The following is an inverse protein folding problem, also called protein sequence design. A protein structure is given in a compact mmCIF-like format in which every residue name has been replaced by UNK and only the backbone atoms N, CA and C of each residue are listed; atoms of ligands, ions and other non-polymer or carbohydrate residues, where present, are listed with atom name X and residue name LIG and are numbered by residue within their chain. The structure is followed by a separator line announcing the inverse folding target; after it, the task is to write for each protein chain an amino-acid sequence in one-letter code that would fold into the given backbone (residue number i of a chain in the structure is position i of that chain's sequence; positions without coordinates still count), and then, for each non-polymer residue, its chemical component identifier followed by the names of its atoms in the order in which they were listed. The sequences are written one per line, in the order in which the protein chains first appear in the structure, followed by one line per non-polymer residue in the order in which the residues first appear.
data_IF_637217657326
#
_entry.id   IF_637217657326
#
_cell.length_a   1.000
_cell.length_b   1.000
_cell.length_c   1.000
_cell.angle_alpha   90.00
_cell.angle_beta   90.00
_cell.angle_gamma   90.00
#
_symmetry.space_group_name_H-M   'P 1'
#
loop_
_entity.id
_entity.type
_entity.pdbx_description
1 polymer ?
#
# COMPACT_ATOMS: atom_id res chain seq x y z
N UNK A 1 2.94 16.57 -10.45
CA UNK A 1 2.42 15.53 -10.32
C UNK A 1 1.54 15.64 -8.73
N UNK A 2 1.27 14.98 -7.51
CA UNK A 2 0.90 15.14 -6.72
C UNK A 2 1.15 14.53 -5.53
N UNK A 3 1.14 14.31 -3.76
CA UNK A 3 1.12 13.88 -3.07
C UNK A 3 0.97 12.39 -3.50
N UNK A 4 1.64 11.33 -3.34
CA UNK A 4 1.49 10.11 -3.21
C UNK A 4 0.39 9.33 -4.83
N UNK A 5 0.97 10.26 -5.47
CA UNK A 5 1.40 9.80 -7.09
C UNK A 5 1.91 8.79 -6.80
N UNK A 6 2.34 7.69 -7.80
CA UNK A 6 3.17 6.53 -7.45
C UNK A 6 3.59 6.54 -9.06
N UNK A 7 2.88 6.53 -9.82
CA UNK A 7 3.38 6.23 -11.21
C UNK A 7 4.31 7.55 -11.69
N UNK A 8 5.41 6.99 -12.04
CA UNK A 8 5.70 8.06 -13.16
C UNK A 8 5.43 8.18 -14.44
N UNK A 9 5.18 9.27 -14.66
CA UNK A 9 4.43 9.70 -16.38
C UNK A 9 5.43 9.88 -17.66
N UNK A 10 5.21 9.61 -18.94
CA UNK A 10 5.80 9.83 -19.92
C UNK A 10 4.68 10.01 -21.10
N UNK A 11 4.88 11.16 -21.47
CA UNK A 11 3.79 11.59 -22.83
C UNK A 11 4.52 11.43 -24.36
N UNK A 12 3.54 10.82 -24.89
CA UNK A 12 3.83 10.75 -26.57
C UNK A 12 4.05 12.46 -26.96
N UNK A 13 5.19 12.49 -27.98
CA UNK A 13 5.31 13.99 -28.45
C UNK A 13 4.63 14.46 -29.42
N UNK A 14 3.63 13.95 -30.06
CA UNK A 14 2.62 13.85 -30.89
C UNK A 14 1.62 14.02 -29.83
N UNK A 15 1.55 14.11 -28.91
CA UNK A 15 0.43 14.29 -27.81
C UNK A 15 -0.64 13.44 -27.83
N UNK A 16 -0.66 11.81 -28.49
CA UNK A 16 -1.85 11.52 -28.77
C UNK A 16 -1.93 10.45 -27.65
N UNK A 17 -1.46 10.63 -26.90
CA UNK A 17 -1.25 9.50 -25.31
C UNK A 17 -0.25 9.40 -24.16
N UNK A 18 -0.22 8.49 -23.29
CA UNK A 18 0.38 8.63 -22.19
C UNK A 18 1.17 7.11 -21.70
N UNK A 19 1.84 6.78 -20.89
CA UNK A 19 2.50 5.49 -20.28
C UNK A 19 2.68 6.13 -18.81
N UNK A 20 2.03 4.92 -17.99
CA UNK A 20 2.77 5.40 -16.72
C UNK A 20 3.51 4.01 -16.10
N UNK A 21 4.31 3.94 -15.52
CA UNK A 21 5.14 2.67 -15.04
C UNK A 21 4.98 3.15 -13.40
N UNK A 22 5.01 2.21 -12.57
CA UNK A 22 4.78 1.97 -11.26
C UNK A 22 5.61 1.13 -10.60
N UNK A 23 6.61 1.60 -10.22
CA UNK A 23 8.26 1.18 -9.95
C UNK A 23 7.95 0.42 -8.37
N UNK A 24 6.46 -0.42 -7.80
CA UNK A 24 6.66 -0.46 -6.56
C UNK A 24 7.75 -1.51 -6.30
N UNK A 25 8.99 -2.22 -6.96
CA UNK A 25 10.00 -3.14 -5.89
C UNK A 25 11.43 -2.55 -6.31
N UNK A 26 11.71 -1.49 -7.11
CA UNK A 26 12.64 -0.58 -7.49
C UNK A 26 12.58 0.82 -6.73
N UNK A 27 11.74 1.53 -6.76
CA UNK A 27 11.58 2.84 -5.85
C UNK A 27 10.14 2.58 -5.17
N UNK A 28 9.97 1.64 -3.68
CA UNK A 28 8.97 1.84 -2.68
C UNK A 28 8.63 2.94 -2.24
N UNK A 29 7.31 2.78 -2.74
CA UNK A 29 6.67 4.12 -1.75
C UNK A 29 5.48 4.16 -0.37
N UNK A 30 5.88 3.80 0.57
CA UNK A 30 5.60 3.07 1.76
C UNK A 30 5.15 4.43 2.24
N UNK A 31 6.23 5.38 2.15
CA UNK A 31 5.93 6.68 3.20
C UNK A 31 5.01 7.76 2.99
N UNK A 32 4.65 7.84 1.69
CA UNK A 32 2.92 8.40 1.16
C UNK A 32 2.21 7.49 0.65
N UNK A 33 2.13 6.37 1.41
CA UNK A 33 0.92 5.80 1.21
C UNK A 33 -0.49 5.97 2.05
N UNK A 34 -1.47 6.45 1.55
CA UNK A 34 -2.52 6.47 2.60
C UNK A 34 -3.61 5.47 2.33
N UNK A 35 -3.30 4.41 1.87
CA UNK A 35 -4.43 3.33 1.84
C UNK A 35 -4.67 2.75 3.02
N UNK A 36 -6.03 2.42 3.29
CA UNK A 36 -6.57 1.57 4.15
C UNK A 36 -7.55 0.31 3.63
N UNK A 37 -7.59 -0.94 3.68
CA UNK A 37 -7.83 -1.69 3.10
C UNK A 37 -9.20 -2.33 3.86
N UNK A 38 -10.74 -3.21 3.58
CA UNK A 38 -11.27 -3.73 4.77
C UNK A 38 -11.50 -4.99 3.66
N UNK A 39 -11.50 -6.47 4.34
CA UNK A 39 -11.22 -7.29 3.50
C UNK A 39 -12.49 -7.74 3.22
N UNK A 40 -13.25 -9.14 2.88
CA UNK A 40 -14.53 -9.36 2.88
C UNK A 40 -14.98 -10.00 4.27
N UNK A 41 -14.18 -10.46 5.21
CA UNK A 41 -14.28 -10.70 6.46
C UNK A 41 -14.98 -9.87 6.92
N UNK A 42 -14.41 -8.65 6.99
CA UNK A 42 -14.88 -7.62 7.65
C UNK A 42 -13.49 -6.97 8.72
N UNK A 43 -12.07 -7.35 8.16
CA UNK A 43 -11.02 -6.62 9.23
C UNK A 43 -10.26 -5.74 8.29
N UNK A 44 -9.91 -4.55 9.15
CA UNK A 44 -9.26 -3.57 8.39
C UNK A 44 -8.00 -4.05 9.07
N UNK A 45 -6.97 -3.98 7.32
CA UNK A 45 -5.76 -3.86 7.04
C UNK A 45 -5.16 -2.33 6.46
N UNK A 46 -3.91 -2.15 7.37
CA UNK A 46 -3.00 -0.56 6.80
C UNK A 46 -2.33 -1.22 5.98
N UNK A 47 -1.95 -2.70 5.59
CA UNK A 47 -1.17 -2.59 4.37
C UNK A 47 -1.61 -3.77 3.53
N UNK A 48 -1.07 -3.72 2.25
CA UNK A 48 -1.48 -5.12 1.11
C UNK A 48 -1.02 -6.37 1.82
N UNK A 49 0.10 -6.38 2.55
CA UNK A 49 0.99 -7.18 3.13
C UNK A 49 0.78 -7.83 4.47
N UNK A 50 -0.35 -7.20 5.46
CA UNK A 50 0.21 -7.21 6.52
C UNK A 50 -0.57 -8.72 7.00
N UNK A 51 -0.21 -9.13 8.04
CA UNK A 51 -0.15 -10.82 8.48
C UNK A 51 -1.56 -10.59 8.94
N UNK A 52 -1.86 -9.54 10.00
CA UNK A 52 -3.01 -9.27 10.97
C UNK A 52 -3.89 -8.63 10.78
N UNK A 53 -5.17 -8.23 10.37
CA UNK A 53 -6.40 -7.58 10.01
C UNK A 53 -7.36 -7.26 11.83
N UNK A 54 -7.83 -6.11 11.75
CA UNK A 54 -8.21 -5.72 12.87
C UNK A 54 -9.82 -6.16 12.68
N UNK A 55 -10.63 -6.82 13.32
CA UNK A 55 -11.98 -7.05 13.67
C UNK A 55 -12.81 -5.83 13.67
N UNK A 56 -13.33 -4.93 12.79
CA UNK A 56 -14.48 -4.44 12.29
C UNK A 56 -15.73 -4.91 12.59
N UNK A 57 -16.11 -6.31 12.05
CA UNK A 57 -17.23 -6.52 12.10
C UNK A 57 -17.98 -6.98 13.41
N UNK A 58 -17.48 -7.33 14.24
CA UNK A 58 -17.45 -7.72 15.23
C UNK A 58 -18.14 -6.64 16.64
N UNK A 59 -17.34 -5.03 16.65
CA UNK A 59 -18.02 -4.72 17.14
C UNK A 59 -19.61 -3.35 16.53
N UNK A 60 -19.05 -3.51 15.00
CA UNK A 60 -20.23 -3.09 14.42
C UNK A 60 -21.38 -3.81 13.98
N UNK A 61 -21.47 -5.42 14.88
CA UNK A 61 -22.86 -6.00 14.28
C UNK A 61 -22.81 -6.20 16.32
N UNK A 62 -21.93 -5.56 17.00
CA UNK A 62 -22.31 -5.56 18.61
C UNK A 62 -23.12 -3.88 18.69
N UNK A 63 -23.67 -3.23 17.94
CA UNK A 63 -24.09 -1.86 17.93
C UNK A 63 -23.16 -0.52 18.16
N UNK A 64 -21.92 -0.79 17.89
CA UNK A 64 -20.80 0.57 18.02
C UNK A 64 -21.25 1.87 17.81
N UNK A 65 -21.68 2.54 18.35
CA UNK A 65 -21.73 4.13 16.98
C UNK A 65 -20.89 4.78 16.36
N UNK A 66 -20.93 5.78 15.71
CA UNK A 66 -19.86 5.81 14.56
C UNK A 66 -18.87 6.58 15.56
N UNK A 67 -19.14 7.71 16.41
CA UNK A 67 -18.02 8.23 17.02
C UNK A 67 -16.57 6.85 17.94
N UNK A 68 -17.35 5.88 18.43
CA UNK A 68 -16.85 5.03 19.01
C UNK A 68 -15.69 4.30 17.72
N UNK A 69 -16.96 4.05 16.50
CA UNK A 69 -15.86 3.28 15.21
C UNK A 69 -14.96 4.06 14.64
N UNK A 70 -15.44 5.60 14.61
CA UNK A 70 -14.15 6.27 14.37
C UNK A 70 -12.73 6.61 15.12
N UNK A 71 -13.06 6.53 16.73
CA UNK A 71 -11.83 6.33 17.51
C UNK A 71 -11.23 5.23 17.35
N UNK A 72 -11.64 3.63 16.89
CA UNK A 72 -11.16 2.69 16.48
C UNK A 72 -10.37 2.37 15.60
N UNK A 73 -10.84 3.01 14.11
CA UNK A 73 -10.31 3.43 12.79
C UNK A 73 -9.10 4.30 13.50
N UNK A 74 -9.45 5.54 13.96
CA UNK A 74 -8.40 6.35 13.93
C UNK A 74 -7.07 6.09 15.26
N UNK A 75 -7.31 4.96 15.98
CA UNK A 75 -6.79 4.27 16.85
C UNK A 75 -5.57 3.20 16.22
N UNK A 76 -5.94 2.69 15.25
CA UNK A 76 -5.42 1.67 14.21
C UNK A 76 -4.31 2.59 13.52
N UNK A 77 -5.20 3.61 12.86
CA UNK A 77 -4.21 3.90 11.39
C UNK A 77 -3.54 5.38 12.19
N UNK A 78 -3.16 5.57 13.85
CA UNK A 78 -2.15 6.44 14.69
C UNK A 78 -0.82 5.22 14.80
N UNK A 79 -0.97 4.16 15.44
CA UNK A 79 -0.48 2.98 15.69
C UNK A 79 0.34 2.24 13.96
N UNK A 80 -0.19 2.80 12.82
CA UNK A 80 0.23 2.27 11.68
C UNK A 80 1.69 2.53 11.65
N UNK A 81 2.38 0.94 11.24
CA UNK A 81 4.09 1.15 11.00
C UNK A 81 4.35 0.23 9.61
N UNK A 82 3.14 0.02 9.02
CA UNK A 82 3.32 -0.92 7.93
C UNK A 82 4.17 -0.45 6.70
N UNK A 83 5.21 -0.75 6.46
CA UNK A 83 6.35 -0.33 5.06
C UNK A 83 6.78 -1.81 4.36
N UNK A 84 6.10 -2.69 4.36
CA UNK A 84 6.52 -3.75 3.67
C UNK A 84 7.37 -3.66 2.58
N UNK A 85 6.75 -2.68 1.33
CA UNK A 85 7.82 -3.17 -0.14
C UNK A 85 9.40 -2.21 0.44
N UNK A 86 9.51 -1.22 1.06
CA UNK A 86 10.26 -0.15 1.97
C UNK A 86 11.10 -1.17 3.02
N UNK A 87 11.17 -2.04 3.65
CA UNK A 87 11.44 -2.94 4.36
C UNK A 87 12.42 -4.21 3.63
N UNK A 88 11.19 -4.53 3.03
CA UNK A 88 11.58 -5.44 1.61
C UNK A 88 12.69 -5.22 0.95
N UNK A 89 12.63 -3.88 0.43
CA UNK A 89 13.96 -3.53 0.00
C UNK A 89 15.18 -3.00 0.15
N UNK A 90 14.93 -2.59 1.36
CA UNK A 90 16.48 -2.94 2.43
C UNK A 90 16.95 -3.84 2.92
N UNK A 91 15.85 -5.34 2.80
CA UNK A 91 16.76 -6.53 3.01
C UNK A 91 17.16 -7.16 2.13
N UNK A 92 16.72 -6.82 0.91
CA UNK A 92 17.12 -7.21 -0.61
C UNK A 92 18.36 -6.72 -0.87
N UNK A 93 18.83 -5.48 -1.10
CA UNK A 93 19.72 -4.02 -0.96
C UNK A 93 20.61 -4.49 -1.57
N UNK A 94 21.66 -5.61 -0.87
CA UNK A 94 22.99 -6.18 -1.42
C UNK A 94 22.95 -7.33 -2.18
N UNK A 95 21.79 -7.97 -2.18
CA UNK A 95 21.55 -9.22 -2.87
C UNK A 95 21.57 -9.36 -4.32
N UNK A 96 22.50 -9.97 -4.96
CA UNK A 96 22.12 -9.96 -6.45
C UNK A 96 21.38 -10.58 -6.92
N UNK A 97 20.73 -9.26 -8.01
CA UNK A 97 19.48 -9.92 -8.52
C UNK A 97 19.59 -9.93 -10.06
N UNK A 98 19.26 -10.97 -10.36
CA UNK A 98 18.95 -11.27 -12.07
C UNK A 98 18.13 -10.24 -12.47
N UNK A 99 17.82 -10.29 -13.48
CA UNK A 99 17.22 -9.32 -14.47
C UNK A 99 15.98 -10.23 -15.46
N UNK A 100 14.56 -9.46 -15.10
CA UNK A 100 13.57 -10.95 -15.82
C UNK A 100 13.96 -10.73 -17.43
N UNK A 101 14.85 -9.75 -17.67
CA UNK A 101 15.16 -9.78 -19.11
C UNK A 101 16.01 -10.62 -19.52
N UNK A 102 16.93 -10.88 -18.60
CA UNK A 102 18.34 -12.01 -18.63
C UNK A 102 17.73 -13.71 -18.67
N UNK A 103 16.25 -13.98 -17.99
CA UNK A 103 16.15 -14.71 -17.43
C UNK A 103 14.69 -15.32 -18.83
N UNK A 104 14.85 -14.69 -20.17
CA UNK A 104 13.60 -14.51 -20.55
C UNK A 104 12.29 -14.47 -19.83
N UNK A 105 11.34 -13.53 -19.81
CA UNK A 105 9.99 -13.40 -19.86
C UNK A 105 9.27 -13.85 -18.53
#
# INVERSE_FOLDING_TARGET
GYRGEVAERWRYVDGRGEIGVIASVTQPFCGDCTRARLSAEGKLYTCLFSAIGHDLRAPLRGGVTDDQLAGLVAGIWAGRDDRYSERRAAATERLPKIEMFALGG
#
